data_IF_188710294821
#
_entry.id   IF_188710294821
#
_cell.length_a   1.000
_cell.length_b   1.000
_cell.length_c   1.000
_cell.angle_alpha   90.00
_cell.angle_beta   90.00
_cell.angle_gamma   90.00
#
_symmetry.space_group_name_H-M   'P 1'
#
loop_
_entity.id
_entity.type
_entity.pdbx_description
1 polymer ?
#
# COMPACT_ATOMS: atom_id res chain seq x y z
N UNK A 1 -19.13 -30.67 28.63
CA UNK A 1 -18.35 -29.34 28.19
C UNK A 1 -17.21 -28.75 29.35
N UNK A 2 -16.18 -28.50 29.20
CA UNK A 2 -15.33 -28.24 30.30
C UNK A 2 -15.17 -26.74 29.35
N UNK A 3 -15.48 -25.68 30.63
CA UNK A 3 -15.51 -24.24 29.89
C UNK A 3 -14.00 -24.05 30.55
N UNK A 4 -13.68 -23.66 29.21
CA UNK A 4 -12.12 -23.43 28.97
C UNK A 4 -12.00 -21.79 29.74
N UNK A 5 -11.10 -21.95 30.59
CA UNK A 5 -10.94 -20.49 31.37
C UNK A 5 -9.97 -19.42 30.41
N UNK A 6 -10.84 -18.92 29.55
CA UNK A 6 -10.08 -17.69 28.80
C UNK A 6 -8.67 -16.92 29.30
N UNK A 7 -7.48 -16.59 29.28
CA UNK A 7 -6.71 -15.81 29.58
C UNK A 7 -7.42 -14.71 30.10
N UNK A 8 -6.35 -13.78 30.91
CA UNK A 8 -7.27 -12.65 31.57
C UNK A 8 -6.84 -11.59 30.29
N UNK A 9 -7.75 -10.92 29.97
CA UNK A 9 -7.48 -9.86 28.92
C UNK A 9 -7.76 -10.66 27.39
N UNK A 10 -8.19 -11.77 27.51
CA UNK A 10 -8.97 -12.16 25.99
C UNK A 10 -10.21 -11.95 25.46
N UNK A 11 -11.13 -10.93 26.53
CA UNK A 11 -12.28 -10.39 26.08
C UNK A 11 -11.86 -8.60 25.40
N UNK A 12 -11.14 -8.62 25.93
CA UNK A 12 -10.35 -7.22 25.03
C UNK A 12 -9.91 -7.49 23.77
N UNK A 13 -8.93 -8.72 23.76
CA UNK A 13 -8.25 -8.87 22.21
C UNK A 13 -9.77 -9.47 21.51
N UNK A 14 -10.55 -10.41 22.11
CA UNK A 14 -11.95 -10.44 21.19
C UNK A 14 -12.42 -9.43 20.98
N UNK A 15 -13.44 -8.28 21.86
CA UNK A 15 -13.46 -6.85 21.08
C UNK A 15 -12.78 -6.29 19.97
N UNK A 16 -11.19 -6.09 20.16
CA UNK A 16 -10.53 -5.61 19.18
C UNK A 16 -10.32 -6.63 17.79
N UNK A 17 -10.45 -7.94 17.93
CA UNK A 17 -10.30 -8.34 16.77
C UNK A 17 -12.09 -8.31 15.50
N UNK A 18 -13.23 -8.57 16.71
CA UNK A 18 -14.50 -8.31 16.12
C UNK A 18 -14.86 -6.89 15.27
N UNK A 19 -13.80 -5.53 15.76
CA UNK A 19 -13.64 -4.34 15.44
C UNK A 19 -12.91 -4.57 13.94
N UNK A 20 -11.62 -5.09 14.08
CA UNK A 20 -11.25 -5.19 12.82
C UNK A 20 -11.40 -6.10 11.56
N UNK A 21 -12.31 -7.23 11.84
CA UNK A 21 -13.38 -7.73 11.33
C UNK A 21 -14.25 -7.18 10.74
N UNK A 22 -14.69 -6.36 11.52
CA UNK A 22 -16.20 -5.63 11.12
C UNK A 22 -15.81 -4.42 10.21
N UNK A 23 -14.30 -3.97 10.31
CA UNK A 23 -13.62 -3.06 9.12
C UNK A 23 -13.57 -3.88 8.37
N UNK A 24 -13.09 -5.06 8.32
CA UNK A 24 -12.73 -5.77 6.50
C UNK A 24 -13.83 -6.07 5.93
N UNK A 25 -14.95 -6.26 6.59
CA UNK A 25 -15.88 -6.70 6.09
C UNK A 25 -16.62 -5.64 5.76
N UNK A 26 -16.85 -4.27 6.31
CA UNK A 26 -17.15 -3.24 5.81
C UNK A 26 -16.18 -2.80 4.32
N UNK A 27 -15.36 -3.43 4.28
CA UNK A 27 -14.29 -3.15 2.92
C UNK A 27 -15.26 -4.01 1.72
N UNK A 28 -15.29 -5.93 2.21
CA UNK A 28 -15.38 -6.21 1.65
C UNK A 28 -16.70 -6.98 0.96
N UNK A 29 -17.82 -6.15 2.14
CA UNK A 29 -19.09 -6.41 1.75
C UNK A 29 -19.70 -4.62 1.32
N UNK A 30 -19.15 -3.92 0.95
CA UNK A 30 -19.05 -2.50 0.64
C UNK A 30 -20.19 -2.94 -1.17
N UNK A 31 -21.16 -2.79 -1.08
CA UNK A 31 -22.52 -2.59 -1.54
C UNK A 31 -22.40 -1.11 -2.43
N UNK A 32 -21.74 -0.75 -2.28
CA UNK A 32 -21.75 1.06 -2.83
C UNK A 32 -20.39 1.41 -2.87
N UNK A 33 -19.47 0.82 -2.02
CA UNK A 33 -17.67 1.86 -1.98
C UNK A 33 -17.03 0.91 -3.79
N UNK A 34 -16.83 2.23 -4.10
CA UNK A 34 -15.99 2.02 -5.31
C UNK A 34 -14.19 1.45 -4.70
N UNK A 35 -14.00 0.54 -5.45
CA UNK A 35 -12.08 -0.26 -5.35
C UNK A 35 -12.04 -0.20 -6.82
N UNK A 36 -10.62 0.39 -6.29
CA UNK A 36 -9.55 0.26 -7.46
C UNK A 36 -8.93 -1.02 -7.40
N UNK A 37 -8.93 -2.00 -8.79
CA UNK A 37 -8.37 -3.04 -8.24
C UNK A 37 -6.99 -2.87 -9.40
N UNK A 38 -5.40 -3.15 -9.18
CA UNK A 38 -4.34 -2.35 -9.66
C UNK A 38 -3.84 -4.01 -9.34
N UNK A 39 -3.46 -4.67 -10.69
CA UNK A 39 -1.90 -5.66 -10.74
C UNK A 39 -0.91 -4.77 -10.69
N UNK A 40 0.31 -5.32 -10.65
CA UNK A 40 1.52 -4.87 -10.91
C UNK A 40 2.52 -5.97 -10.82
N UNK A 41 2.99 -6.35 -12.56
CA UNK A 41 3.74 -7.12 -12.54
C UNK A 41 5.11 -6.66 -12.04
N UNK A 42 5.46 -5.57 -11.80
CA UNK A 42 6.79 -5.23 -11.65
C UNK A 42 7.11 -5.65 -9.99
N UNK A 43 5.65 -5.67 -9.36
CA UNK A 43 6.24 -5.74 -7.88
C UNK A 43 7.30 -7.42 -7.58
N UNK A 44 6.90 -8.08 -8.11
CA UNK A 44 7.73 -9.36 -8.19
C UNK A 44 9.26 -9.53 -8.29
N UNK A 45 9.34 -8.29 -8.93
CA UNK A 45 10.82 -8.10 -9.31
C UNK A 45 11.64 -7.51 -8.56
N UNK A 46 10.93 -6.22 -7.58
CA UNK A 46 11.46 -5.07 -7.40
C UNK A 46 11.14 -4.62 -6.23
N UNK A 47 9.71 -5.66 -5.31
CA UNK A 47 9.22 -5.28 -3.80
C UNK A 47 8.93 -3.35 -3.65
N UNK A 48 8.04 -3.24 -4.59
CA UNK A 48 7.78 -1.92 -4.68
C UNK A 48 6.68 -1.98 -5.87
N UNK A 49 5.18 -1.31 -5.31
CA UNK A 49 4.11 -1.05 -6.15
C UNK A 49 4.28 0.24 -7.15
N UNK A 50 4.37 0.40 -7.98
CA UNK A 50 4.39 1.62 -8.89
C UNK A 50 2.76 2.16 -8.44
N UNK A 51 3.18 3.80 -8.65
CA UNK A 51 1.40 4.29 -8.25
C UNK A 51 1.46 5.28 -9.28
N UNK A 52 0.60 5.12 -10.13
CA UNK A 52 0.52 6.27 -11.62
C UNK A 52 -0.17 7.44 -10.77
N UNK A 53 0.44 8.45 -11.21
CA UNK A 53 -0.39 10.13 -11.41
C UNK A 53 -0.83 10.49 -12.44
N UNK A 54 -0.41 10.34 -13.37
CA UNK A 54 0.37 11.19 -14.65
C UNK A 54 -0.01 10.00 -16.23
N UNK A 55 -0.57 10.07 -17.09
CA UNK A 55 -0.42 9.54 -18.09
C UNK A 55 -0.41 10.33 -19.74
N UNK A 56 0.31 10.47 -20.48
CA UNK A 56 0.31 11.38 -21.71
C UNK A 56 0.62 12.72 -21.36
N UNK A 57 1.11 13.08 -19.97
CA UNK A 57 0.50 14.67 -19.86
C UNK A 57 -0.68 15.11 -19.05
N UNK A 58 -1.85 14.12 -18.64
CA UNK A 58 -2.83 14.33 -18.31
C UNK A 58 -3.03 13.37 -16.70
N UNK A 59 -3.22 14.44 -16.00
CA UNK A 59 -3.32 13.49 -14.46
C UNK A 59 -4.56 12.17 -14.87
N UNK A 60 -4.03 11.17 -14.02
CA UNK A 60 -4.57 9.98 -13.83
C UNK A 60 -4.21 9.28 -12.47
N UNK A 61 -4.82 7.95 -12.32
CA UNK A 61 -4.56 7.06 -11.16
C UNK A 61 -4.70 7.70 -10.10
N UNK A 62 -3.92 7.74 -9.38
CA UNK A 62 -4.17 8.41 -7.56
C UNK A 62 -4.48 9.90 -7.85
N UNK A 63 -3.95 10.75 -8.82
CA UNK A 63 -4.46 11.96 -8.84
C UNK A 63 -5.87 12.44 -9.06
N UNK A 64 -6.75 11.35 -10.03
CA UNK A 64 -8.13 11.41 -10.29
C UNK A 64 -9.05 10.24 -10.05
N UNK A 65 -8.37 9.16 -9.46
CA UNK A 65 -9.54 8.14 -8.66
C UNK A 65 -10.43 8.61 -7.72
N UNK A 66 -11.69 8.17 -7.85
CA UNK A 66 -12.50 8.66 -7.14
C UNK A 66 -12.84 7.39 -6.58
N UNK A 67 -11.72 6.27 -6.56
CA UNK A 67 -12.11 5.15 -5.46
C UNK A 67 -12.05 5.50 -3.70
N UNK A 68 -12.31 4.84 -3.12
CA UNK A 68 -12.63 4.86 -1.85
C UNK A 68 -11.24 4.00 -1.22
N UNK A 69 -11.17 2.68 -1.92
CA UNK A 69 -10.36 2.09 -1.23
C UNK A 69 -9.13 1.49 -2.84
N UNK A 70 -8.44 1.23 -2.53
CA UNK A 70 -7.46 0.24 -3.81
C UNK A 70 -7.07 -0.61 -3.19
N UNK A 71 -7.20 -1.88 -3.70
CA UNK A 71 -6.82 -3.40 -3.75
C UNK A 71 -6.03 -3.40 -5.10
N UNK A 72 -4.32 -4.04 -4.41
CA UNK A 72 -3.22 -3.58 -4.76
C UNK A 72 -2.94 -5.02 -4.75
N UNK A 73 -2.76 -6.29 -6.71
CA UNK A 73 -2.32 -7.27 -5.78
C UNK A 73 -0.50 -7.72 -6.51
N UNK A 74 0.00 -8.29 -5.69
CA UNK A 74 1.47 -8.06 -5.69
C UNK A 74 1.82 -9.59 -5.47
N UNK A 75 0.91 -10.56 -5.41
CA UNK A 75 1.22 -12.05 -5.84
C UNK A 75 -0.30 -12.53 -5.97
N UNK A 76 -0.16 -13.63 -7.08
CA UNK A 76 -1.13 -14.47 -7.32
C UNK A 76 -2.17 -14.33 -6.16
N UNK A 77 -3.67 -13.94 -5.77
CA UNK A 77 -4.49 -14.05 -4.78
C UNK A 77 -3.82 -13.36 -3.83
N UNK A 78 -3.07 -12.54 -3.68
CA UNK A 78 -2.32 -11.80 -2.88
C UNK A 78 -2.75 -10.17 -2.71
N UNK A 79 -3.33 -9.82 -1.95
CA UNK A 79 -3.96 -8.44 -1.91
C UNK A 79 -3.47 -7.80 -0.92
N UNK A 80 -2.96 -6.47 -0.80
CA UNK A 80 -3.00 -5.30 -0.27
C UNK A 80 -3.92 -4.17 -0.47
N UNK A 81 -4.92 -4.17 0.27
CA UNK A 81 -6.13 -3.41 0.50
C UNK A 81 -5.77 -2.10 1.68
N UNK A 82 -6.04 -1.13 1.21
CA UNK A 82 -5.39 0.34 0.96
C UNK A 82 -6.19 1.47 1.36
N UNK A 83 -7.01 2.13 1.93
CA UNK A 83 -7.63 3.16 1.94
C UNK A 83 -7.06 4.54 0.94
N UNK A 84 -7.80 5.29 0.27
CA UNK A 84 -7.38 6.20 -1.05
C UNK A 84 -6.33 7.15 -0.42
N UNK A 85 -7.02 7.54 1.21
CA UNK A 85 -6.60 8.92 1.42
C UNK A 85 -5.09 8.27 2.33
N UNK A 86 -5.02 6.57 2.98
CA UNK A 86 -3.75 6.47 3.64
C UNK A 86 -2.60 6.62 2.37
N UNK A 87 -2.79 5.95 1.44
CA UNK A 87 -2.28 5.73 0.08
C UNK A 87 -1.87 6.71 -0.38
N UNK A 88 -2.72 7.94 -0.72
CA UNK A 88 -2.20 9.45 -0.81
C UNK A 88 -1.05 10.61 0.34
N UNK A 89 -1.10 9.69 1.57
CA UNK A 89 0.16 9.76 2.36
C UNK A 89 1.09 9.32 1.81
N UNK A 90 1.25 8.12 1.52
CA UNK A 90 2.30 7.29 1.10
C UNK A 90 3.19 8.15 -0.06
N UNK A 91 2.36 8.17 -1.22
CA UNK A 91 2.65 8.90 -2.05
C UNK A 91 3.48 10.26 -1.82
N UNK A 92 2.45 10.76 -1.38
CA UNK A 92 3.08 12.62 -1.16
C UNK A 92 4.28 12.34 -0.45
N UNK A 93 4.86 11.35 0.60
CA UNK A 93 5.92 10.94 1.23
C UNK A 93 6.96 10.72 0.25
N UNK A 94 6.72 9.48 -0.49
CA UNK A 94 8.03 9.21 -1.36
C UNK A 94 8.27 10.34 -2.04
N UNK A 95 7.18 10.89 -3.18
CA UNK A 95 7.44 11.43 -4.29
C UNK A 95 8.09 12.98 -3.44
N UNK A 96 7.74 13.54 -2.03
CA UNK A 96 8.56 14.15 -1.92
C UNK A 96 10.25 13.92 -1.58
N UNK A 97 10.66 12.50 -1.52
CA UNK A 97 12.15 12.10 -1.53
C UNK A 97 12.62 12.10 -2.45
N UNK A 98 12.25 12.64 -3.74
CA UNK A 98 12.95 12.75 -4.94
C UNK A 98 13.36 11.27 -6.02
N UNK A 99 14.49 11.96 -6.84
CA UNK A 99 14.25 11.38 -7.83
C UNK A 99 14.09 9.79 -7.83
N UNK A 100 14.62 9.29 -6.73
CA UNK A 100 14.61 8.14 -6.32
C UNK A 100 13.52 7.38 -6.76
N UNK A 101 12.02 7.40 -6.58
CA UNK A 101 11.29 7.20 -6.29
C UNK A 101 10.37 7.22 -7.84
N UNK A 102 10.71 8.81 -7.74
CA UNK A 102 9.73 8.85 -8.85
C UNK A 102 10.24 7.99 -10.57
N UNK A 103 9.79 7.17 -10.84
CA UNK A 103 9.63 6.68 -12.33
C UNK A 103 9.11 7.32 -13.24
N UNK A 104 9.60 7.22 -14.50
CA UNK A 104 8.59 7.06 -15.72
C UNK A 104 8.95 5.83 -16.42
N UNK A 105 7.71 4.94 -16.78
CA UNK A 105 7.53 3.80 -17.21
C UNK A 105 8.26 3.76 -18.60
N UNK A 106 9.60 2.88 -18.39
CA UNK A 106 10.59 3.06 -19.52
C UNK A 106 9.91 2.16 -20.70
N UNK A 107 8.77 1.38 -20.58
CA UNK A 107 8.15 0.34 -21.00
C UNK A 107 7.18 0.94 -21.87
N UNK A 108 6.52 2.02 -22.41
CA UNK A 108 5.46 2.94 -22.23
C UNK A 108 5.93 3.99 -23.38
N UNK A 109 7.05 4.02 -23.58
CA UNK A 109 8.04 5.05 -23.94
C UNK A 109 7.54 6.61 -23.39
N UNK A 110 7.86 6.33 -21.61
CA UNK A 110 7.79 7.25 -21.09
C UNK A 110 6.54 8.24 -20.76
N UNK A 111 5.09 8.12 -21.31
CA UNK A 111 3.97 8.13 -20.95
C UNK A 111 3.48 8.13 -20.00
N UNK A 112 3.52 7.26 -19.01
CA UNK A 112 3.33 7.22 -17.80
C UNK A 112 4.30 7.89 -16.34
N UNK A 113 3.96 8.43 -15.54
CA UNK A 113 4.87 8.68 -14.36
C UNK A 113 4.02 8.51 -12.89
N UNK A 114 5.02 8.03 -12.36
CA UNK A 114 4.35 7.51 -10.95
C UNK A 114 5.52 7.75 -10.07
N UNK A 115 5.38 7.02 -8.44
CA UNK A 115 6.04 6.80 -7.38
C UNK A 115 5.78 5.38 -7.65
N UNK A 116 7.50 4.83 -7.37
CA UNK A 116 7.50 3.56 -6.61
C UNK A 116 7.53 3.36 -5.10
N UNK A 117 6.75 2.96 -4.60
CA UNK A 117 6.53 2.57 -3.03
C UNK A 117 6.68 1.07 -2.62
N UNK A 118 7.96 1.03 -1.95
CA UNK A 118 8.42 -0.35 -1.16
C UNK A 118 6.87 -1.21 -0.12
N UNK A 119 6.74 -2.10 -0.40
CA UNK A 119 5.67 -2.73 0.17
C UNK A 119 6.30 -2.92 1.87
N UNK A 120 7.38 -3.06 2.24
CA UNK A 120 7.63 -2.44 3.89
C UNK A 120 7.76 -1.54 4.56
N UNK A 121 7.32 0.00 3.76
CA UNK A 121 6.47 1.32 4.02
C UNK A 121 5.31 0.67 4.55
N UNK A 122 4.25 0.47 4.03
CA UNK A 122 3.00 0.12 4.89
C UNK A 122 2.75 -0.65 5.50
N UNK A 123 3.21 -0.97 6.57
CA UNK A 123 3.23 -1.42 7.80
C UNK A 123 3.42 0.00 8.69
N UNK A 124 4.07 1.16 9.06
CA UNK A 124 4.33 2.46 9.42
C UNK A 124 3.17 3.16 9.46
N UNK A 125 3.49 5.01 9.91
CA UNK A 125 2.67 5.81 9.53
C UNK A 125 4.26 6.89 8.82
N UNK A 126 3.50 7.26 7.70
CA UNK A 126 4.31 8.20 6.97
C UNK A 126 4.73 9.66 7.62
N UNK A 127 3.91 9.86 8.76
CA UNK A 127 4.25 10.92 9.71
C UNK A 127 5.00 10.71 10.78
N UNK A 128 4.75 9.84 11.62
CA UNK A 128 5.69 8.79 12.58
C UNK A 128 7.41 8.34 11.45
N UNK A 129 7.59 7.91 10.45
CA UNK A 129 8.45 7.41 9.83
C UNK A 129 9.74 8.52 9.91
N UNK A 130 9.73 9.72 9.95
CA UNK A 130 10.61 10.45 10.37
C UNK A 130 11.47 10.42 11.85
N UNK A 131 10.88 9.52 12.25
CA UNK A 131 12.01 8.91 13.11
C UNK A 131 12.85 7.70 13.88
N UNK A 132 12.64 6.96 12.33
CA UNK A 132 13.29 5.65 11.89
C UNK A 132 14.31 6.34 10.90
N UNK A 133 15.67 5.38 11.18
CA UNK A 133 16.69 5.69 10.80
C UNK A 133 16.89 5.09 8.98
N UNK A 134 17.75 6.28 8.42
CA UNK A 134 17.62 5.97 7.00
C UNK A 134 18.13 4.31 6.61
N UNK A 135 18.93 4.31 7.63
CA UNK A 135 19.91 2.59 7.77
C UNK A 135 18.96 1.44 7.77
N UNK A 136 17.84 1.64 8.30
CA UNK A 136 16.82 0.62 8.24
C UNK A 136 15.52 0.10 7.08
N UNK A 137 15.73 1.49 6.10
CA UNK A 137 14.64 1.41 4.81
C UNK A 137 15.48 1.36 3.83
N UNK A 138 17.55 1.04 3.78
CA UNK A 138 18.11 0.88 2.53
C UNK A 138 18.73 -0.79 3.19
N UNK A 139 18.13 -1.23 4.39
CA UNK A 139 18.69 -2.79 4.32
C UNK A 139 18.12 -4.14 3.45
N UNK A 140 16.91 -3.46 3.16
CA UNK A 140 16.15 -4.00 2.31
C UNK A 140 16.25 -3.84 0.87
N UNK A 141 16.77 -2.92 0.17
CA UNK A 141 16.75 -2.53 -0.99
C UNK A 141 18.29 -3.38 -1.85
N UNK A 142 19.26 -3.36 -0.99
CA UNK A 142 20.61 -3.86 -1.98
C UNK A 142 20.63 -5.30 -2.21
N UNK A 143 20.15 -5.77 -2.65
CA UNK A 143 20.45 -7.13 -3.52
C UNK A 143 21.41 -6.65 -4.79
N UNK A 144 22.20 -5.87 -4.85
CA UNK A 144 23.23 -5.81 -6.05
C UNK A 144 23.56 -6.96 -6.43
N UNK A 145 23.01 -7.29 -7.64
CA UNK A 145 23.69 -8.38 -8.37
C UNK A 145 24.92 -8.06 -9.33
N UNK A 146 26.21 -9.14 -8.95
CA UNK A 146 26.88 -8.64 -9.99
C UNK A 146 26.93 -9.63 -10.66
#
# INVERSE_FOLDING_TARGET
MTKGVARKGFDLDLAFGEMAEGKLRDILEATGSKVEVKCDDGFRDYGNVFIEYEYRGQPSGIATTEAQWWAIEFCDDCYLVISTERLKRWFKYYRDQGAKYHKEVAGDQGRSKGVAIPLIAWGGDPGLMGHLKREDLDAFGTTRRK
#
